data_IF_330069857285
#
_entry.id   IF_330069857285
#
_cell.length_a   1.000
_cell.length_b   1.000
_cell.length_c   1.000
_cell.angle_alpha   90.00
_cell.angle_beta   90.00
_cell.angle_gamma   90.00
#
_symmetry.space_group_name_H-M   'P 1'
#
loop_
_entity.id
_entity.type
_entity.pdbx_description
1 polymer ?
#
# COMPACT_ATOMS: atom_id res chain seq x y z
N UNK A 1 -16.17 12.84 -17.76
CA UNK A 1 -17.12 12.79 -19.07
C UNK A 1 -17.98 12.36 -18.96
N UNK A 2 -19.51 12.44 -18.79
CA UNK A 2 -20.44 12.13 -18.64
C UNK A 2 -20.58 11.00 -19.43
N UNK A 3 -21.09 9.64 -18.79
CA UNK A 3 -21.09 8.38 -19.43
C UNK A 3 -22.31 7.72 -20.06
N UNK A 4 -23.24 8.44 -21.34
CA UNK A 4 -24.49 8.56 -21.67
C UNK A 4 -24.44 7.12 -21.59
N UNK A 5 -23.88 6.21 -22.29
CA UNK A 5 -24.45 4.73 -22.45
C UNK A 5 -24.80 4.31 -20.84
N UNK A 6 -24.10 4.62 -19.71
CA UNK A 6 -24.53 4.20 -18.80
C UNK A 6 -25.58 4.64 -17.92
N UNK A 7 -25.82 5.79 -18.18
CA UNK A 7 -27.01 6.98 -17.63
C UNK A 7 -28.43 5.95 -18.28
N UNK A 8 -28.21 5.86 -19.93
CA UNK A 8 -29.41 5.95 -20.64
C UNK A 8 -29.77 4.31 -19.88
N UNK A 9 -28.57 3.14 -20.19
CA UNK A 9 -29.10 2.24 -19.27
C UNK A 9 -29.81 2.18 -18.11
N UNK A 10 -29.41 3.21 -16.93
CA UNK A 10 -29.69 2.95 -15.64
C UNK A 10 -31.05 3.78 -15.31
N UNK A 11 -31.54 5.07 -16.34
CA UNK A 11 -32.69 5.11 -16.36
C UNK A 11 -34.08 4.50 -17.21
N UNK A 12 -33.17 3.44 -18.31
CA UNK A 12 -34.57 2.41 -18.66
C UNK A 12 -34.69 1.46 -17.81
N UNK A 13 -33.72 1.07 -16.55
CA UNK A 13 -33.59 -0.02 -15.88
C UNK A 13 -35.11 0.58 -14.90
N UNK A 14 -34.52 1.64 -14.34
CA UNK A 14 -35.45 2.25 -13.53
C UNK A 14 -36.65 2.32 -13.38
N UNK A 15 -37.43 3.07 -14.81
CA UNK A 15 -38.60 3.38 -14.89
C UNK A 15 -38.97 1.90 -16.12
N UNK A 16 -38.34 0.75 -16.35
CA UNK A 16 -38.93 -0.22 -16.82
C UNK A 16 -40.76 -0.75 -16.38
N UNK A 17 -41.06 -0.67 -15.27
CA UNK A 17 -42.19 -0.46 -14.53
C UNK A 17 -43.17 0.16 -15.88
N UNK A 18 -43.09 1.45 -16.46
CA UNK A 18 -43.68 2.60 -16.71
C UNK A 18 -44.04 1.67 -18.28
N UNK A 19 -42.27 1.49 -18.90
CA UNK A 19 -42.84 1.02 -19.96
C UNK A 19 -43.56 -0.48 -20.05
N UNK A 20 -43.83 -1.49 -19.16
CA UNK A 20 -44.77 -2.25 -18.98
C UNK A 20 -46.17 -1.51 -18.96
N UNK A 21 -46.42 -0.57 -18.32
CA UNK A 21 -47.62 0.01 -18.37
C UNK A 21 -48.10 0.57 -19.67
N UNK A 22 -47.12 1.39 -20.45
CA UNK A 22 -47.70 1.64 -21.81
C UNK A 22 -47.93 0.73 -22.50
N UNK A 23 -46.85 -0.43 -22.71
CA UNK A 23 -46.96 -1.66 -23.76
C UNK A 23 -48.36 -2.02 -23.18
N UNK A 24 -48.40 -2.35 -22.38
CA UNK A 24 -50.27 -3.20 -21.84
C UNK A 24 -51.40 -2.08 -22.25
N UNK A 25 -51.21 -0.50 -22.36
CA UNK A 25 -51.99 0.13 -22.70
C UNK A 25 -52.50 -0.14 -23.73
N UNK A 26 -50.89 0.20 -24.97
CA UNK A 26 -51.12 0.20 -26.49
C UNK A 26 -51.67 -0.61 -27.20
N UNK A 27 -51.45 -2.25 -26.22
CA UNK A 27 -52.01 -3.56 -26.45
C UNK A 27 -53.45 -3.71 -26.52
N UNK A 28 -53.82 -3.24 -25.57
CA UNK A 28 -55.42 -2.89 -25.32
C UNK A 28 -56.38 -1.74 -26.25
N UNK A 29 -55.50 -0.54 -26.25
CA UNK A 29 -56.38 0.41 -27.29
C UNK A 29 -56.11 -0.55 -28.82
N UNK A 30 -54.91 -1.47 -29.44
CA UNK A 30 -55.01 -2.03 -30.61
C UNK A 30 -55.96 -3.52 -30.81
N UNK A 31 -56.36 -3.65 -29.47
CA UNK A 31 -57.02 -5.18 -28.86
C UNK A 31 -58.97 -4.17 -29.52
N UNK A 32 -59.04 -3.09 -29.06
CA UNK A 32 -59.83 -2.26 -29.16
C UNK A 32 -60.64 -2.10 -30.12
N UNK A 33 -59.44 -1.34 -31.48
CA UNK A 33 -59.52 -1.00 -32.37
C UNK A 33 -60.08 -2.26 -34.02
N UNK A 34 -59.71 -3.03 -33.25
CA UNK A 34 -59.88 -4.74 -33.92
C UNK A 34 -61.21 -5.20 -33.45
N UNK A 35 -62.02 -5.14 -32.36
CA UNK A 35 -63.16 -5.56 -31.96
C UNK A 35 -64.53 -4.69 -32.47
N UNK A 36 -63.90 -3.13 -32.66
CA UNK A 36 -64.85 -2.05 -33.55
C UNK A 36 -64.40 -1.70 -34.38
N UNK A 37 -64.09 -2.30 -35.43
CA UNK A 37 -63.57 -1.55 -36.96
C UNK A 37 -64.42 -0.50 -37.28
N UNK A 38 -65.79 -0.54 -37.10
CA UNK A 38 -66.34 0.63 -38.04
C UNK A 38 -66.52 2.18 -37.09
N UNK A 39 -65.64 2.26 -35.81
CA UNK A 39 -65.31 3.25 -35.33
C UNK A 39 -63.37 3.76 -35.17
N UNK A 40 -63.09 2.81 -36.22
CA UNK A 40 -61.11 2.80 -35.57
C UNK A 40 -60.72 4.10 -35.87
N UNK A 41 -61.26 4.96 -36.94
CA UNK A 41 -60.93 6.05 -37.05
C UNK A 41 -60.57 7.55 -35.87
N UNK A 42 -62.18 6.68 -35.00
CA UNK A 42 -61.99 7.64 -33.58
C UNK A 42 -60.63 7.40 -32.69
N UNK A 43 -60.59 5.91 -32.54
CA UNK A 43 -59.52 5.23 -31.98
C UNK A 43 -57.88 5.82 -31.98
N UNK A 44 -57.57 5.90 -33.90
CA UNK A 44 -56.53 6.03 -34.06
C UNK A 44 -56.10 7.77 -33.75
N UNK A 45 -56.91 8.60 -33.63
CA UNK A 45 -57.33 9.79 -32.92
C UNK A 45 -56.52 9.85 -32.13
N UNK A 46 -57.54 9.14 -30.85
CA UNK A 46 -57.36 9.16 -29.50
C UNK A 46 -55.51 8.52 -29.11
N UNK A 47 -55.10 7.52 -30.20
CA UNK A 47 -53.72 6.58 -29.68
C UNK A 47 -52.82 7.82 -30.26
N UNK A 48 -52.91 8.54 -30.98
CA UNK A 48 -52.32 9.71 -31.78
C UNK A 48 -52.13 10.91 -30.38
N UNK A 49 -52.90 11.33 -29.87
CA UNK A 49 -53.23 11.95 -28.90
C UNK A 49 -52.69 11.76 -27.56
N UNK A 50 -52.95 9.95 -27.11
CA UNK A 50 -52.05 9.77 -26.07
C UNK A 50 -50.97 9.08 -26.35
N UNK A 51 -50.00 8.98 -27.30
CA UNK A 51 -48.84 8.90 -27.97
C UNK A 51 -48.09 10.44 -28.02
N UNK A 52 -48.73 11.53 -27.90
CA UNK A 52 -48.22 12.94 -28.15
C UNK A 52 -48.15 13.24 -26.60
N UNK A 53 -48.98 12.96 -25.67
CA UNK A 53 -49.06 13.30 -24.28
C UNK A 53 -48.07 13.01 -23.18
N UNK A 54 -47.64 11.05 -24.08
CA UNK A 54 -46.74 10.56 -23.33
C UNK A 54 -45.63 10.94 -23.44
N UNK A 55 -45.45 11.36 -24.76
CA UNK A 55 -43.72 11.50 -25.49
C UNK A 55 -43.54 12.97 -24.41
N UNK A 56 -44.58 13.92 -24.06
CA UNK A 56 -44.08 15.14 -23.48
C UNK A 56 -43.65 14.75 -21.83
N UNK A 57 -44.79 13.96 -21.37
CA UNK A 57 -44.20 13.12 -20.36
C UNK A 57 -42.60 12.43 -19.82
N UNK A 58 -42.43 11.91 -21.21
CA UNK A 58 -40.91 11.85 -20.78
C UNK A 58 -39.95 12.66 -21.23
N UNK A 59 -40.31 13.26 -22.29
CA UNK A 59 -39.57 14.51 -22.70
C UNK A 59 -39.14 15.68 -21.11
N UNK A 60 -40.24 15.98 -20.18
CA UNK A 60 -40.03 16.27 -19.39
C UNK A 60 -39.67 15.52 -18.25
N UNK A 61 -39.66 14.32 -17.89
CA UNK A 61 -39.09 13.49 -16.76
C UNK A 61 -37.45 13.23 -17.37
N UNK A 62 -37.08 13.32 -18.28
CA UNK A 62 -35.99 13.18 -18.86
C UNK A 62 -34.90 14.11 -18.70
N UNK A 63 -35.56 15.48 -18.92
CA UNK A 63 -34.91 16.72 -18.69
C UNK A 63 -34.80 17.25 -17.16
N UNK A 64 -35.57 16.71 -15.60
CA UNK A 64 -35.64 16.70 -14.63
C UNK A 64 -34.32 16.11 -14.10
N UNK A 65 -34.68 14.30 -14.75
CA UNK A 65 -33.60 13.38 -14.27
C UNK A 65 -32.04 13.53 -14.46
N UNK A 66 -32.01 14.41 -15.96
CA UNK A 66 -31.19 14.85 -16.39
C UNK A 66 -30.13 16.02 -15.74
N UNK A 67 -30.73 17.03 -15.11
CA UNK A 67 -30.47 18.34 -14.53
C UNK A 67 -30.21 17.85 -12.79
N UNK A 68 -30.36 16.91 -12.61
CA UNK A 68 -30.31 15.79 -11.03
C UNK A 68 -29.22 15.13 -11.48
N UNK A 69 -29.01 14.35 -12.26
CA UNK A 69 -27.89 13.67 -12.95
C UNK A 69 -26.77 14.74 -12.87
N UNK A 70 -26.84 15.71 -13.49
CA UNK A 70 -25.88 17.08 -13.88
C UNK A 70 -25.48 17.35 -12.37
N UNK A 71 -26.17 17.62 -11.66
CA UNK A 71 -25.99 18.63 -10.08
C UNK A 71 -25.24 17.36 -9.68
N UNK A 72 -25.62 16.03 -9.53
CA UNK A 72 -24.47 15.01 -8.36
C UNK A 72 -23.43 14.85 -9.07
N UNK A 73 -23.05 14.95 -10.10
CA UNK A 73 -21.77 15.00 -10.60
C UNK A 73 -20.75 15.87 -10.75
N UNK A 74 -21.69 17.54 -10.55
CA UNK A 74 -20.90 18.43 -10.25
C UNK A 74 -20.59 18.69 -9.05
N UNK A 75 -21.35 18.58 -7.85
CA UNK A 75 -21.53 19.28 -6.57
C UNK A 75 -21.49 18.17 -5.62
N UNK A 76 -21.32 16.37 -5.94
CA UNK A 76 -21.57 15.79 -5.29
C UNK A 76 -22.39 15.19 -3.96
N UNK A 77 -23.34 16.79 -4.15
CA UNK A 77 -24.71 16.50 -3.45
C UNK A 77 -25.96 15.96 -3.88
N UNK A 78 -26.13 14.82 -3.80
CA UNK A 78 -27.30 14.37 -4.01
C UNK A 78 -28.91 14.64 -2.57
N UNK A 79 -29.95 15.47 -2.92
CA UNK A 79 -30.66 15.60 -2.27
C UNK A 79 -31.58 14.32 -2.87
N UNK A 80 -31.95 13.42 -1.69
CA UNK A 80 -32.52 11.74 -1.60
C UNK A 80 -33.50 11.74 -2.16
N UNK A 81 -34.71 11.79 -3.04
CA UNK A 81 -35.75 12.17 -3.24
C UNK A 81 -36.76 11.17 -3.21
N UNK A 82 -36.20 9.42 -3.12
CA UNK A 82 -36.78 8.54 -3.31
C UNK A 82 -36.75 7.76 -1.48
N UNK A 83 -37.94 7.42 -0.93
CA UNK A 83 -37.47 6.60 0.34
C UNK A 83 -36.67 5.76 0.54
N UNK A 84 -36.27 5.16 -0.40
CA UNK A 84 -35.33 4.35 -1.03
C UNK A 84 -33.99 4.70 -0.96
N UNK A 85 -33.69 5.70 -1.38
CA UNK A 85 -32.51 6.60 -1.51
C UNK A 85 -31.90 7.72 -0.64
N UNK A 86 -32.87 7.85 0.06
CA UNK A 86 -32.72 8.02 1.86
C UNK A 86 -31.88 6.93 2.56
N UNK A 87 -32.79 6.03 2.97
CA UNK A 87 -32.29 5.17 3.94
C UNK A 87 -30.92 4.25 3.19
N UNK A 88 -30.43 4.53 2.13
CA UNK A 88 -29.60 3.67 1.28
C UNK A 88 -28.53 4.91 1.54
N UNK A 89 -28.08 6.30 1.68
CA UNK A 89 -27.56 7.18 1.45
C UNK A 89 -27.16 7.51 3.28
N UNK A 90 -28.15 7.27 4.35
CA UNK A 90 -28.21 7.56 6.04
C UNK A 90 -27.22 5.83 6.00
N UNK A 91 -27.24 4.89 5.32
CA UNK A 91 -26.52 3.51 5.32
C UNK A 91 -25.03 3.74 5.45
N UNK A 92 -24.86 4.63 4.04
CA UNK A 92 -23.68 4.75 3.06
C UNK A 92 -23.15 5.93 4.16
N UNK A 93 -23.27 6.91 4.32
CA UNK A 93 -22.39 8.06 5.60
C UNK A 93 -22.68 7.12 6.13
N UNK A 94 -23.05 6.63 7.40
CA UNK A 94 -23.03 5.31 8.49
C UNK A 94 -21.91 4.24 8.52
N UNK A 95 -21.60 3.96 7.14
CA UNK A 95 -20.57 2.55 6.75
C UNK A 95 -19.43 3.53 6.64
N UNK A 96 -19.11 5.10 6.33
CA UNK A 96 -18.59 5.58 5.83
C UNK A 96 -17.60 6.20 7.22
N UNK A 97 -18.52 6.99 8.11
CA UNK A 97 -18.20 7.22 8.86
C UNK A 97 -17.70 5.73 10.24
N UNK A 98 -17.59 5.02 9.95
CA UNK A 98 -17.32 3.92 10.76
C UNK A 98 -16.08 3.16 10.36
N UNK A 99 -15.90 3.08 8.41
CA UNK A 99 -14.27 3.08 7.72
C UNK A 99 -13.59 4.17 8.45
N UNK A 100 -14.10 5.03 8.22
CA UNK A 100 -13.01 6.32 8.96
C UNK A 100 -12.90 6.26 10.30
N UNK A 101 -13.61 6.01 11.57
CA UNK A 101 -13.47 5.02 12.67
C UNK A 101 -12.42 4.41 12.79
N UNK A 102 -12.42 3.55 12.06
CA UNK A 102 -12.07 2.14 12.32
C UNK A 102 -10.25 2.61 11.29
N UNK A 103 -10.43 3.36 10.85
CA UNK A 103 -8.71 4.14 9.81
C UNK A 103 -8.41 4.65 11.23
N UNK A 104 -9.08 5.41 11.64
CA UNK A 104 -8.33 6.20 12.56
C UNK A 104 -8.20 5.82 14.23
N UNK A 105 -8.74 4.44 14.31
CA UNK A 105 -8.17 4.01 15.73
C UNK A 105 -7.26 2.93 15.40
N UNK A 106 -7.14 2.73 14.10
CA UNK A 106 -5.45 1.83 13.36
C UNK A 106 -4.24 3.07 13.46
N UNK A 107 -4.59 3.91 12.78
CA UNK A 107 -3.49 4.75 12.60
C UNK A 107 -3.04 5.40 14.26
N UNK A 108 -3.87 5.27 14.95
CA UNK A 108 -3.64 5.73 16.71
C UNK A 108 -2.99 4.53 17.11
N UNK A 109 -3.39 2.96 17.06
CA UNK A 109 -2.84 2.23 17.54
C UNK A 109 -1.26 1.78 17.11
N UNK A 110 -0.82 1.90 16.02
CA UNK A 110 0.22 2.12 15.13
C UNK A 110 0.87 3.37 15.98
N UNK A 111 0.87 4.51 16.46
CA UNK A 111 1.21 5.69 16.98
C UNK A 111 1.61 4.95 18.39
N UNK A 112 0.68 4.68 19.29
CA UNK A 112 1.21 4.51 20.12
C UNK A 112 2.12 2.69 20.32
N UNK A 113 1.84 1.92 19.56
CA UNK A 113 3.27 1.08 19.12
C UNK A 113 4.48 1.99 18.81
N UNK A 114 4.61 2.70 18.38
CA UNK A 114 5.56 3.08 17.77
C UNK A 114 6.54 3.82 18.71
N UNK A 115 5.82 5.13 19.68
CA UNK A 115 6.12 5.08 20.69
C UNK A 115 6.25 4.82 22.37
N UNK A 116 5.49 3.78 22.14
CA UNK A 116 6.19 2.55 23.27
C UNK A 116 7.50 1.82 22.91
N UNK A 117 7.48 1.17 22.02
CA UNK A 117 8.64 0.50 21.27
C UNK A 117 10.05 1.97 21.08
N UNK A 118 9.88 3.03 21.00
CA UNK A 118 10.55 3.90 21.17
C UNK A 118 11.46 4.30 22.25
N UNK A 119 10.89 4.38 23.33
CA UNK A 119 10.29 4.63 25.05
C UNK A 119 11.18 3.07 25.40
N UNK A 120 10.85 2.11 24.99
CA UNK A 120 11.50 1.12 25.44
C UNK A 120 12.80 0.86 24.87
N UNK A 121 13.61 1.31 23.93
CA UNK A 121 14.76 1.01 23.25
C UNK A 121 15.51 2.14 23.89
N UNK A 122 14.77 2.95 24.27
CA UNK A 122 15.46 4.27 25.28
C UNK A 122 15.87 3.69 26.90
N UNK A 123 15.39 2.85 26.98
CA UNK A 123 15.46 2.16 28.30
C UNK A 123 16.22 0.60 28.44
N UNK A 124 16.27 0.93 27.21
CA UNK A 124 17.26 -0.55 27.06
C UNK A 124 18.67 -0.79 27.01
N UNK A 125 19.08 0.93 26.01
CA UNK A 125 19.96 1.69 25.45
C UNK A 125 20.76 1.99 27.13
N UNK A 126 20.33 1.99 27.89
CA UNK A 126 20.72 2.73 29.42
C UNK A 126 21.40 1.10 29.92
N UNK A 127 20.51 0.53 30.41
CA UNK A 127 21.88 -1.05 30.43
C UNK A 127 22.97 -1.42 29.61
N UNK A 128 22.21 -1.38 28.27
CA UNK A 128 23.97 -1.83 27.36
C UNK A 128 24.97 -1.00 27.71
N UNK A 129 24.67 0.47 27.72
CA UNK A 129 25.91 1.23 28.47
C UNK A 129 26.66 0.90 29.44
N UNK A 130 25.91 0.90 30.74
CA UNK A 130 26.02 0.07 32.03
C UNK A 130 27.21 -0.63 31.71
N UNK A 131 26.70 -1.89 30.85
CA UNK A 131 26.97 -3.01 30.69
C UNK A 131 29.07 -3.01 29.72
N UNK A 132 28.71 -1.80 29.18
CA UNK A 132 29.75 -1.78 28.32
C UNK A 132 30.99 -0.94 28.90
N UNK A 133 30.41 -0.24 29.89
CA UNK A 133 31.42 0.34 31.33
C UNK A 133 31.69 -0.59 32.32
N UNK A 134 30.71 -1.82 32.96
CA UNK A 134 31.04 -2.96 33.35
C UNK A 134 32.39 -3.98 32.59
N UNK A 135 32.53 -3.86 31.29
CA UNK A 135 33.23 -5.16 30.65
C UNK A 135 34.52 -4.49 30.29
N UNK A 136 34.36 -3.03 30.71
CA UNK A 136 35.52 -2.13 30.36
C UNK A 136 36.42 -2.43 31.54
N UNK A 137 36.03 -2.55 32.67
CA UNK A 137 36.86 -2.62 33.69
C UNK A 137 37.58 -4.31 33.83
N UNK A 138 36.77 -5.03 33.12
CA UNK A 138 37.36 -6.76 33.17
C UNK A 138 38.71 -6.74 32.41
N UNK A 139 39.95 -7.09 33.26
CA UNK A 139 40.99 -7.19 33.07
C UNK A 139 41.54 -8.51 32.02
N UNK A 140 40.95 -9.43 32.46
CA UNK A 140 41.10 -10.66 31.36
C UNK A 140 40.47 -10.30 29.57
N UNK A 141 41.69 -10.33 28.90
CA UNK A 141 41.25 -9.51 27.74
C UNK A 141 40.77 -10.66 26.85
N UNK A 142 40.54 -11.86 27.26
CA UNK A 142 39.93 -12.76 26.29
C UNK A 142 38.38 -12.77 26.42
N UNK A 143 37.87 -12.55 27.88
CA UNK A 143 36.45 -12.69 28.31
C UNK A 143 36.09 -11.30 28.20
N UNK A 144 36.98 -10.21 28.12
CA UNK A 144 36.51 -8.80 27.93
C UNK A 144 35.80 -8.49 26.24
N UNK A 145 36.76 -8.98 25.40
CA UNK A 145 35.81 -9.55 24.09
C UNK A 145 35.46 -10.15 23.87
N UNK A 146 35.18 -10.99 24.34
CA UNK A 146 33.40 -11.94 24.05
C UNK A 146 32.37 -11.31 24.68
N UNK A 147 32.60 -10.82 25.92
CA UNK A 147 31.38 -9.56 26.53
C UNK A 147 31.05 -8.46 25.61
N UNK A 148 31.99 -7.62 24.89
CA UNK A 148 32.16 -7.06 23.79
C UNK A 148 31.42 -7.07 22.60
N UNK A 149 31.25 -8.22 21.82
CA UNK A 149 31.00 -9.10 21.28
C UNK A 149 29.34 -8.90 21.50
N UNK A 150 28.95 -9.73 22.75
CA UNK A 150 27.72 -10.14 22.73
C UNK A 150 26.88 -8.77 23.12
N UNK A 151 27.34 -7.90 23.89
CA UNK A 151 26.75 -6.59 24.21
C UNK A 151 26.76 -5.73 22.62
N UNK A 152 27.43 -5.82 21.70
CA UNK A 152 27.87 -5.40 20.39
C UNK A 152 26.38 -6.26 19.32
N UNK A 153 26.18 -7.13 19.85
CA UNK A 153 24.94 -7.89 18.85
C UNK A 153 23.67 -7.50 19.52
N UNK A 154 23.29 -7.38 20.99
CA UNK A 154 22.59 -6.83 21.89
C UNK A 154 21.94 -5.46 21.12
N UNK A 155 23.22 -4.40 21.18
CA UNK A 155 23.00 -2.89 20.48
C UNK A 155 22.31 -3.35 19.26
N UNK A 156 22.97 -4.50 18.50
CA UNK A 156 22.74 -4.23 17.14
C UNK A 156 21.03 -4.64 16.71
N UNK A 157 20.65 -5.85 17.37
CA UNK A 157 18.97 -6.18 17.90
C UNK A 157 18.27 -5.20 17.89
N UNK A 158 18.72 -4.27 18.83
CA UNK A 158 17.83 -3.30 19.89
C UNK A 158 17.75 -2.17 18.16
N UNK A 159 18.43 -2.16 17.72
CA UNK A 159 18.69 -1.47 16.77
C UNK A 159 17.72 -1.60 15.30
N UNK A 160 17.90 -3.25 15.23
CA UNK A 160 17.38 -3.42 14.25
C UNK A 160 15.59 -3.42 14.16
N UNK A 161 14.89 -3.70 15.26
CA UNK A 161 13.64 -3.31 15.84
C UNK A 161 12.89 -1.91 15.52
N UNK A 162 13.83 -1.16 16.27
CA UNK A 162 13.26 0.21 15.22
C UNK A 162 13.46 0.29 14.18
N UNK A 163 14.61 -0.03 13.42
CA UNK A 163 14.60 -0.24 11.59
C UNK A 163 13.47 -0.51 11.47
N UNK A 164 12.81 -1.69 11.80
CA UNK A 164 11.78 -2.55 11.54
C UNK A 164 10.24 -1.66 11.66
N UNK A 165 10.16 -1.24 12.68
CA UNK A 165 8.87 -0.67 13.15
C UNK A 165 8.69 0.57 12.12
N UNK A 166 9.56 1.09 11.68
CA UNK A 166 10.01 2.31 10.54
C UNK A 166 9.86 1.86 9.33
N UNK A 167 10.10 0.20 8.75
CA UNK A 167 9.33 -0.15 7.31
C UNK A 167 8.15 0.16 7.34
N UNK A 168 7.08 -0.07 8.43
CA UNK A 168 5.42 0.59 7.62
C UNK A 168 5.18 1.88 7.36
N UNK A 169 6.40 2.59 8.01
CA UNK A 169 5.95 4.12 7.70
C UNK A 169 6.92 4.45 6.20
N UNK A 170 7.91 3.62 5.81
CA UNK A 170 9.09 3.60 4.73
C UNK A 170 8.50 4.94 4.21
N UNK A 171 7.60 5.10 3.05
CA UNK A 171 7.30 5.72 1.84
C UNK A 171 7.11 7.21 2.81
N UNK A 172 7.35 7.79 3.44
CA UNK A 172 6.78 8.68 3.86
C UNK A 172 7.88 9.77 4.40
N UNK A 173 9.28 8.74 4.98
CA UNK A 173 10.64 8.86 5.59
C UNK A 173 11.53 9.05 4.48
N UNK A 174 11.27 8.49 3.11
CA UNK A 174 12.71 8.67 2.05
C UNK A 174 13.09 9.77 1.62
N UNK A 175 14.40 10.09 1.92
CA UNK A 175 15.15 11.32 1.74
C UNK A 175 16.90 10.86 0.23
N UNK A 176 15.82 10.92 -1.10
CA UNK A 176 16.68 10.54 -1.88
C UNK A 176 17.61 11.88 -2.21
N UNK A 177 19.08 11.30 -1.94
CA UNK A 177 20.41 12.51 -1.99
C UNK A 177 21.01 11.21 -2.72
N UNK A 178 22.12 12.17 -3.30
CA UNK A 178 23.35 11.32 -4.16
C UNK A 178 24.30 11.38 -2.84
N UNK A 179 24.70 10.14 -2.54
CA UNK A 179 25.67 9.35 -2.13
C UNK A 179 26.86 8.65 -2.20
N UNK A 180 27.97 8.71 -2.02
CA UNK A 180 28.95 8.46 -2.56
C UNK A 180 29.53 6.91 -1.49
N UNK A 181 28.93 5.41 -2.56
CA UNK A 181 28.71 4.27 -2.02
C UNK A 181 29.96 3.70 -1.03
N UNK A 182 31.51 4.19 -1.32
CA UNK A 182 32.64 3.66 -0.56
C UNK A 182 32.49 4.23 0.91
N UNK A 183 32.23 5.46 0.99
CA UNK A 183 31.96 5.90 2.02
C UNK A 183 30.77 5.04 2.68
N UNK A 184 30.03 4.94 2.64
CA UNK A 184 28.71 3.89 3.32
C UNK A 184 28.95 2.67 3.19
N UNK A 185 30.23 1.91 2.41
CA UNK A 185 30.77 0.55 2.64
C UNK A 185 31.70 0.69 3.45
N UNK A 186 32.95 1.34 3.86
CA UNK A 186 33.49 1.41 4.98
C UNK A 186 33.13 2.25 5.84
N UNK A 187 31.73 2.64 6.60
CA UNK A 187 31.47 2.80 7.54
C UNK A 187 30.61 1.72 8.14
N UNK A 188 30.54 0.62 7.26
CA UNK A 188 29.75 -0.74 7.85
C UNK A 188 30.98 -1.54 8.12
N UNK A 189 31.97 -1.40 7.41
CA UNK A 189 32.96 -2.78 7.81
C UNK A 189 34.05 -1.97 8.79
N UNK A 190 34.15 -0.35 8.86
CA UNK A 190 34.58 -0.22 10.34
C UNK A 190 34.00 -0.41 11.56
N UNK A 191 32.61 -0.45 11.15
CA UNK A 191 31.68 -0.66 12.37
C UNK A 191 32.03 -2.32 12.95
N UNK A 192 31.99 -3.27 12.04
CA UNK A 192 32.42 -4.53 11.86
C UNK A 192 33.48 -5.00 11.74
N UNK A 193 34.85 -4.14 12.18
CA UNK A 193 36.15 -4.52 11.83
C UNK A 193 36.69 -5.64 13.22
N UNK A 194 36.27 -5.55 14.57
CA UNK A 194 36.95 -6.54 15.27
C UNK A 194 36.42 -7.76 15.39
N UNK A 195 34.72 -8.03 14.71
CA UNK A 195 34.35 -9.53 13.84
C UNK A 195 35.22 -9.90 13.11
N UNK A 196 35.48 -9.10 11.97
CA UNK A 196 36.47 -9.43 10.96
C UNK A 196 38.00 -10.27 11.54
N UNK A 197 38.21 -9.13 12.18
CA UNK A 197 39.48 -9.41 12.80
C UNK A 197 39.62 -10.67 13.92
N UNK A 198 38.76 -10.94 14.80
CA UNK A 198 38.60 -12.26 15.45
C UNK A 198 37.92 -13.60 14.92
N UNK A 199 37.67 -13.70 13.69
CA UNK A 199 37.16 -14.90 12.74
C UNK A 199 38.40 -14.69 12.05
N UNK A 200 39.72 -13.86 12.13
CA UNK A 200 40.49 -13.82 10.50
C UNK A 200 40.37 -13.97 9.19
N UNK A 201 38.98 -13.45 8.80
CA UNK A 201 38.43 -13.19 8.05
C UNK A 201 38.65 -11.62 6.90
N UNK A 202 39.07 -12.17 5.30
CA UNK A 202 39.65 -10.82 4.96
C UNK A 202 38.84 -10.39 4.33
N UNK A 203 38.84 -8.53 4.28
CA UNK A 203 38.08 -8.09 3.31
C UNK A 203 38.34 -6.98 2.17
N UNK A 204 38.33 -7.24 0.59
CA UNK A 204 38.82 -7.14 -0.27
C UNK A 204 37.86 -5.76 -0.57
N UNK A 205 38.10 -4.89 -0.73
CA UNK A 205 37.11 -3.33 -1.33
C UNK A 205 37.60 -2.72 -2.85
N UNK A 206 37.21 -3.04 -4.04
CA UNK A 206 37.15 -2.47 -5.00
C UNK A 206 36.24 -1.68 -5.85
N UNK A 207 36.50 -0.96 -6.96
CA UNK A 207 35.67 -0.44 -8.08
C UNK A 207 34.51 0.74 -7.34
N UNK A 208 34.39 0.79 -5.81
CA UNK A 208 33.63 1.46 -5.16
C UNK A 208 33.33 2.93 -5.38
N UNK A 209 34.48 3.88 -6.24
CA UNK A 209 34.36 5.21 -6.34
C UNK A 209 33.00 5.36 -7.40
N UNK A 210 31.89 5.69 -6.62
CA UNK A 210 30.96 5.89 -7.06
C UNK A 210 29.85 6.81 -6.56
N UNK A 211 29.36 7.50 -7.36
CA UNK A 211 27.97 8.19 -6.71
C UNK A 211 26.48 7.26 -7.16
N UNK A 212 25.55 7.67 -5.98
CA UNK A 212 24.12 7.11 -6.36
C UNK A 212 23.30 7.48 -5.92
N UNK A 213 21.94 7.50 -6.27
CA UNK A 213 21.12 8.58 -5.83
C UNK A 213 19.98 7.64 -5.35
N UNK A 214 20.33 7.51 -3.63
CA UNK A 214 19.43 6.56 -2.94
C UNK A 214 19.52 7.02 -1.45
N UNK A 215 18.78 6.53 -0.71
CA UNK A 215 18.17 6.95 0.79
C UNK A 215 19.72 6.64 1.77
N UNK A 216 20.44 7.33 1.93
CA UNK A 216 21.69 6.86 2.80
C UNK A 216 21.16 5.80 3.82
N UNK A 217 20.02 6.31 4.69
CA UNK A 217 19.59 5.56 6.05
C UNK A 217 19.27 3.98 5.71
N UNK A 218 18.29 3.93 4.54
CA UNK A 218 17.69 2.31 4.12
C UNK A 218 18.89 1.43 3.78
N UNK A 219 19.74 2.80 2.60
CA UNK A 219 20.84 1.86 2.01
C UNK A 219 22.01 0.91 3.03
N UNK A 220 21.92 1.65 4.12
CA UNK A 220 23.35 1.33 5.53
C UNK A 220 22.60 0.46 5.95
N UNK A 221 20.77 0.22 6.36
CA UNK A 221 20.72 -0.99 6.70
C UNK A 221 20.61 -1.94 6.25
N UNK A 222 20.23 -1.81 4.80
CA UNK A 222 20.21 -3.35 4.00
C UNK A 222 22.09 -3.87 3.90
N UNK A 223 23.74 -2.83 4.30
CA UNK A 223 23.99 -3.78 3.32
C UNK A 223 24.12 -4.18 4.75
N UNK A 224 24.43 -3.55 6.13
CA UNK A 224 24.67 -3.64 7.40
C UNK A 224 24.47 -5.12 7.73
N UNK A 225 22.85 -5.81 6.97
CA UNK A 225 22.25 -6.88 7.24
C UNK A 225 23.04 -7.87 6.46
N UNK A 226 23.53 -7.60 5.22
CA UNK A 226 24.28 -8.32 4.16
C UNK A 226 25.46 -8.91 4.90
N UNK A 227 25.95 -7.94 5.51
CA UNK A 227 27.55 -8.03 6.49
C UNK A 227 27.87 -8.82 7.36
N UNK A 228 26.33 -8.60 8.43
CA UNK A 228 25.75 -9.56 9.40
C UNK A 228 26.12 -10.67 8.95
N UNK A 229 24.88 -10.89 8.25
CA UNK A 229 24.72 -12.21 8.04
C UNK A 229 26.21 -13.03 7.15
N UNK A 230 26.85 -12.38 6.03
CA UNK A 230 28.24 -12.86 5.45
C UNK A 230 28.93 -13.28 6.83
N UNK A 231 29.43 -12.25 7.48
CA UNK A 231 30.24 -12.78 8.89
C UNK A 231 29.82 -13.82 9.65
N UNK A 232 28.27 -13.75 9.98
CA UNK A 232 27.88 -15.33 10.59
C UNK A 232 27.90 -16.40 9.90
N UNK A 233 28.19 -16.53 8.70
CA UNK A 233 28.07 -17.75 7.63
C UNK A 233 29.46 -18.22 7.15
N UNK A 234 30.28 -16.94 7.30
CA UNK A 234 31.54 -17.10 7.02
C UNK A 234 32.05 -17.67 8.49
N UNK A 235 33.35 -18.90 7.87
CA UNK A 235 34.22 -19.42 8.90
C UNK A 235 35.36 -19.12 8.23
N UNK A 236 36.03 -19.23 7.57
CA UNK A 236 37.15 -19.22 6.60
C UNK A 236 37.24 -18.24 5.01
N UNK A 237 38.44 -17.75 5.15
CA UNK A 237 38.76 -16.67 3.96
C UNK A 237 38.03 -15.42 4.33
N UNK A 238 36.99 -15.15 3.78
CA UNK A 238 36.73 -13.38 3.59
C UNK A 238 35.46 -12.66 2.53
N UNK A 239 35.59 -11.76 2.48
CA UNK A 239 34.08 -10.85 1.86
C UNK A 239 34.83 -10.11 0.99
N UNK A 240 34.24 -9.82 -0.16
CA UNK A 240 34.59 -9.74 -1.72
C UNK A 240 33.16 -8.45 -1.55
N UNK A 241 33.94 -6.73 -2.09
CA UNK A 241 32.35 -5.83 -1.93
C UNK A 241 33.09 -4.94 -3.49
N UNK A 242 31.78 -4.96 -4.34
CA UNK A 242 32.67 -4.22 -5.32
C UNK A 242 31.34 -3.50 -6.06
N UNK A 243 31.58 -2.73 -7.28
CA UNK A 243 30.40 -2.44 -8.09
C UNK A 243 30.09 -2.65 -9.53
N UNK A 244 29.51 -3.49 -10.12
CA UNK A 244 29.48 -4.18 -11.04
C UNK A 244 28.15 -3.21 -11.82
N UNK A 245 28.83 -2.33 -12.46
CA UNK A 245 27.95 -1.06 -13.46
C UNK A 245 27.05 -0.32 -12.36
N UNK A 246 26.22 -0.50 -12.13
CA UNK A 246 25.15 0.14 -11.24
C UNK A 246 24.66 -0.42 -10.20
N UNK A 247 24.75 -1.86 -10.14
CA UNK A 247 24.82 -3.03 -9.10
C UNK A 247 26.15 -3.17 -7.67
N UNK A 248 25.76 -3.06 -6.81
CA UNK A 248 26.37 -3.46 -5.50
C UNK A 248 26.60 -4.99 -5.17
N UNK A 249 28.00 -5.89 -5.41
CA UNK A 249 27.68 -7.15 -5.20
C UNK A 249 28.74 -6.87 -4.03
N UNK A 250 27.73 -7.84 -3.41
CA UNK A 250 28.60 -8.44 -1.74
C UNK A 250 28.94 -9.81 -2.37
N UNK A 251 30.15 -10.64 -2.00
CA UNK A 251 30.14 -11.81 -2.29
C UNK A 251 31.23 -12.22 -1.29
N UNK A 252 30.69 -13.29 -0.39
CA UNK A 252 31.12 -14.00 1.10
C UNK A 252 31.68 -15.36 0.86
N UNK A 253 32.61 -16.19 1.16
CA UNK A 253 33.27 -17.26 1.26
C UNK A 253 32.58 -18.40 1.97
N UNK A 254 31.06 -18.08 2.09
CA UNK A 254 30.41 -18.89 3.42
C UNK A 254 29.64 -20.43 2.90
N UNK A 255 29.11 -20.86 3.88
CA UNK A 255 28.66 -22.44 3.20
C UNK A 255 27.62 -22.29 1.85
N UNK A 256 27.35 -21.03 1.42
CA UNK A 256 26.20 -20.84 0.52
C UNK A 256 25.13 -20.89 0.79
N UNK A 257 23.77 -20.59 -0.04
CA UNK A 257 22.12 -20.65 0.65
C UNK A 257 21.56 -22.05 -0.27
N UNK A 258 21.26 -23.10 0.25
CA UNK A 258 20.42 -24.16 -0.15
C UNK A 258 19.52 -24.19 -1.07
N UNK A 259 19.60 -23.81 -2.30
CA UNK A 259 18.57 -23.46 -3.53
C UNK A 259 17.13 -23.45 -3.31
N UNK A 260 16.59 -24.37 -2.56
CA UNK A 260 14.98 -24.13 -2.35
C UNK A 260 14.43 -23.11 -1.60
N UNK A 261 15.55 -22.08 -0.85
CA UNK A 261 14.77 -21.17 -0.11
C UNK A 261 15.31 -20.01 -0.97
N UNK A 262 15.84 -19.99 -2.63
CA UNK A 262 15.98 -18.99 -3.53
C UNK A 262 14.88 -18.49 -4.21
N UNK A 263 13.78 -19.82 -4.03
CA UNK A 263 12.78 -19.42 -5.38
C UNK A 263 11.89 -18.86 -4.43
N UNK A 264 11.54 -19.20 -2.81
CA UNK A 264 10.20 -18.78 -2.29
C UNK A 264 10.84 -16.96 -1.97
N UNK A 265 11.75 -16.75 -1.72
CA UNK A 265 11.87 -15.79 -1.65
C UNK A 265 11.66 -14.42 -3.11
N UNK A 266 12.31 -15.24 -4.32
CA UNK A 266 11.83 -14.19 -5.64
C UNK A 266 10.41 -13.89 -5.73
N UNK A 267 9.78 -15.24 -5.41
CA UNK A 267 8.08 -15.29 -5.39
C UNK A 267 7.73 -14.35 -4.53
N UNK A 268 7.93 -13.86 -3.68
CA UNK A 268 7.13 -12.72 -2.67
C UNK A 268 7.40 -11.10 -2.83
N UNK A 269 8.81 -11.02 -3.76
CA UNK A 269 9.11 -9.73 -4.03
C UNK A 269 8.35 -9.10 -5.12
N UNK A 270 7.83 -10.69 -5.87
CA UNK A 270 7.58 -9.96 -7.37
C UNK A 270 5.51 -10.01 -7.14
N UNK A 271 5.01 -10.55 -6.11
CA UNK A 271 4.02 -10.08 -5.83
C UNK A 271 3.63 -8.77 -5.11
N UNK A 272 4.06 -8.28 -4.05
CA UNK A 272 4.54 -7.34 -3.40
C UNK A 272 4.49 -5.67 -4.36
N UNK A 273 5.55 -6.03 -5.37
CA UNK A 273 5.30 -4.67 -6.60
C UNK A 273 4.31 -5.13 -7.75
N UNK A 274 3.09 -6.02 -7.65
CA UNK A 274 2.45 -5.94 -8.56
C UNK A 274 1.09 -5.36 -7.53
N UNK A 275 1.13 -5.64 -6.53
CA UNK A 275 -0.01 -5.11 -5.68
C UNK A 275 0.22 -3.46 -5.18
N UNK A 276 0.87 -2.62 -5.68
CA UNK A 276 1.05 -1.20 -5.31
C UNK A 276 1.00 -0.44 -6.44
#
# INVERSE_FOLDING_TARGET
MLDWKQFFLAYLRSRSRLFVYLISLTFLLLLFQFLFASLGIYFLYFFLLCCFVTILFFTWDILVEMQVYRQEILYGEREAKSPLEIVLAEKLEAREMELYQQRSDSERKLTDLLDYYTLWVHQIKTPIAASQLLVAEVADRQLKQQLEQEIFKIDSYTNLVLQYLRLESFHDDLVLKQVQIEDLVKEIIRKYALFFIQKGLNVNLHDLDKEIVTDKKWLLVVIEQIISNSLKYTKEGGLEIYMEGQELCIKDTGIGIKTVMSSESLNVVSQDIMAA
#
